data_IF_744297148400
#
_entry.id   IF_744297148400
#
_cell.length_a   1.000
_cell.length_b   1.000
_cell.length_c   1.000
_cell.angle_alpha   90.00
_cell.angle_beta   90.00
_cell.angle_gamma   90.00
#
_symmetry.space_group_name_H-M   'P 1'
#
loop_
_entity.id
_entity.type
_entity.pdbx_description
1 polymer ?
#
# COMPACT_ATOMS: atom_id res chain seq x y z
N UNK A 1 9.12 -33.89 -14.55
CA UNK A 1 8.63 -32.01 -14.63
C UNK A 1 7.16 -32.35 -14.53
N UNK A 2 6.45 -32.40 -13.72
CA UNK A 2 5.16 -32.93 -13.33
C UNK A 2 4.09 -31.55 -13.07
N UNK A 3 3.14 -30.98 -13.89
CA UNK A 3 2.03 -29.59 -13.94
C UNK A 3 2.30 -29.30 -12.87
N UNK A 4 2.25 -27.75 -13.12
CA UNK A 4 1.64 -26.53 -12.27
C UNK A 4 0.56 -25.88 -13.31
N UNK A 5 -0.52 -26.77 -13.20
CA UNK A 5 -2.39 -25.79 -12.77
C UNK A 5 -2.66 -25.45 -11.49
N UNK A 6 -2.16 -26.20 -11.21
CA UNK A 6 -2.96 -25.58 -9.86
C UNK A 6 -2.22 -24.74 -8.89
N UNK A 7 -0.94 -24.49 -9.34
CA UNK A 7 -0.47 -23.15 -8.77
C UNK A 7 -0.46 -21.88 -9.68
N UNK A 8 -0.43 -22.27 -11.03
CA UNK A 8 -1.30 -21.31 -11.76
C UNK A 8 -2.52 -20.63 -11.53
N UNK A 9 -3.58 -21.84 -11.26
CA UNK A 9 -4.65 -21.56 -10.98
C UNK A 9 -4.91 -20.58 -9.75
N UNK A 10 -4.03 -20.94 -8.16
CA UNK A 10 -3.94 -20.04 -7.39
C UNK A 10 -3.50 -19.31 -7.28
N UNK A 11 -2.82 -18.54 -8.09
CA UNK A 11 -1.85 -17.64 -8.69
C UNK A 11 -2.65 -16.34 -9.53
N UNK A 12 -4.13 -16.94 -10.37
CA UNK A 12 -4.58 -16.27 -10.88
C UNK A 12 -6.08 -15.94 -10.31
N UNK A 13 -6.39 -16.67 -9.07
CA UNK A 13 -7.39 -16.39 -7.81
C UNK A 13 -6.93 -15.68 -7.28
N UNK A 14 -5.94 -15.63 -6.38
CA UNK A 14 -4.86 -14.65 -5.34
C UNK A 14 -4.98 -13.22 -5.98
N UNK A 15 -4.56 -13.50 -7.64
CA UNK A 15 -4.83 -12.03 -8.46
C UNK A 15 -6.05 -11.44 -8.73
N UNK A 16 -7.09 -11.99 -8.44
CA UNK A 16 -8.24 -11.38 -9.33
C UNK A 16 -9.09 -11.01 -7.56
N UNK A 17 -8.09 -11.56 -6.25
CA UNK A 17 -8.98 -10.95 -4.92
C UNK A 17 -8.27 -9.66 -4.21
N UNK A 18 -7.02 -9.51 -5.31
CA UNK A 18 -6.02 -8.69 -4.56
C UNK A 18 -6.26 -7.12 -4.87
N UNK A 19 -7.38 -6.66 -5.70
CA UNK A 19 -8.05 -5.19 -5.45
C UNK A 19 -9.03 -5.34 -4.16
N UNK A 20 -9.62 -5.97 -3.76
CA UNK A 20 -10.26 -6.04 -2.32
C UNK A 20 -9.61 -6.24 -1.08
N UNK A 21 -8.73 -6.71 -1.17
CA UNK A 21 -7.82 -7.13 0.18
C UNK A 21 -6.50 -5.42 0.05
N UNK A 22 -6.25 -4.96 -1.28
CA UNK A 22 -5.83 -3.64 -1.23
C UNK A 22 -6.71 -2.92 -0.21
N UNK A 23 -7.73 -3.11 -0.95
CA UNK A 23 -8.97 -1.69 -0.53
C UNK A 23 -9.25 -2.06 1.01
N UNK A 24 -8.91 -2.89 1.45
CA UNK A 24 -10.06 -3.76 2.75
C UNK A 24 -8.33 -3.22 3.33
N UNK A 25 -7.21 -3.06 3.03
CA UNK A 25 -5.92 -3.11 3.52
C UNK A 25 -5.48 -1.53 3.87
N UNK A 26 -5.82 -0.98 3.22
CA UNK A 26 -5.71 0.51 2.92
C UNK A 26 -6.72 1.23 3.91
N UNK A 27 -7.83 0.65 3.86
CA UNK A 27 -8.93 1.21 4.82
C UNK A 27 -8.51 1.06 6.52
N UNK A 28 -7.83 -0.22 7.02
CA UNK A 28 -7.45 -0.72 7.92
C UNK A 28 -5.97 -0.24 8.34
N UNK A 29 -5.42 0.26 7.77
CA UNK A 29 -3.81 0.96 7.85
C UNK A 29 -4.08 2.42 7.68
N UNK A 30 -5.30 2.99 7.15
CA UNK A 30 -5.14 4.37 7.47
C UNK A 30 -5.76 4.57 8.90
N UNK A 31 -6.87 3.49 9.34
CA UNK A 31 -7.37 3.90 10.22
C UNK A 31 -6.68 3.27 11.77
N UNK A 32 -5.44 2.49 11.39
CA UNK A 32 -4.56 2.65 12.22
C UNK A 32 -3.49 3.45 12.50
N UNK A 33 -3.05 4.31 11.42
CA UNK A 33 -2.30 4.91 11.94
C UNK A 33 -2.44 6.20 11.70
N UNK A 34 -3.73 7.08 11.55
CA UNK A 34 -3.71 7.98 11.35
C UNK A 34 -5.22 8.29 12.09
N UNK A 35 -5.88 7.48 12.47
CA UNK A 35 -7.44 7.98 12.89
C UNK A 35 -7.27 6.75 14.11
N UNK A 36 -6.53 6.14 15.07
CA UNK A 36 -6.13 5.65 16.18
C UNK A 36 -5.86 6.29 16.85
N UNK A 37 -5.95 5.75 18.38
CA UNK A 37 -5.49 6.45 19.74
C UNK A 37 -4.23 6.54 19.88
N UNK A 38 -3.13 6.52 19.07
CA UNK A 38 -1.55 6.70 18.81
C UNK A 38 -1.57 7.23 17.57
N UNK A 39 -1.45 8.16 16.36
CA UNK A 39 -1.89 8.47 15.64
C UNK A 39 0.08 9.02 14.97
N UNK A 40 0.19 8.02 13.98
CA UNK A 40 1.80 8.52 13.66
C UNK A 40 2.18 10.16 12.91
N UNK A 41 0.99 10.43 12.30
CA UNK A 41 0.88 12.48 12.26
C UNK A 41 0.47 12.44 13.52
N UNK A 42 0.26 13.98 13.51
CA UNK A 42 -0.68 15.43 14.40
C UNK A 42 -2.09 15.06 13.56
N UNK A 43 -2.94 15.98 13.86
CA UNK A 43 -4.27 16.33 12.81
C UNK A 43 -3.91 17.68 12.22
N UNK A 44 -2.99 18.15 11.78
CA UNK A 44 -2.78 19.76 11.07
C UNK A 44 -2.03 18.18 10.06
N UNK A 45 -0.89 17.94 10.63
CA UNK A 45 -0.02 16.89 9.38
C UNK A 45 -0.99 16.40 8.31
N UNK A 46 -2.19 15.85 9.14
CA UNK A 46 -3.20 14.72 8.62
C UNK A 46 -3.75 15.12 7.44
N UNK A 47 -4.64 16.78 7.77
CA UNK A 47 -5.56 17.72 7.12
C UNK A 47 -4.54 18.68 6.07
N UNK A 48 -3.11 18.26 6.04
CA UNK A 48 -2.10 18.99 5.16
C UNK A 48 -1.78 17.95 3.85
N UNK A 49 -1.81 16.74 4.39
CA UNK A 49 -2.11 15.28 3.60
C UNK A 49 -3.58 15.06 2.72
N UNK A 50 -4.47 15.58 3.02
CA UNK A 50 -5.62 15.57 2.58
C UNK A 50 -5.85 17.01 1.90
N UNK A 51 -4.99 18.37 2.02
CA UNK A 51 -5.17 18.99 1.17
C UNK A 51 -3.90 18.91 -0.01
N UNK A 52 -3.48 18.25 0.29
CA UNK A 52 -2.17 17.62 -1.13
C UNK A 52 -2.93 16.48 -1.75
N UNK A 53 -3.38 15.74 -1.61
CA UNK A 53 -4.25 14.62 -2.25
C UNK A 53 -4.66 14.95 -2.83
N UNK A 54 -6.11 16.08 -2.28
CA UNK A 54 -6.96 16.52 -3.24
C UNK A 54 -6.37 17.40 -4.42
N UNK A 55 -5.09 18.35 -3.98
CA UNK A 55 -4.27 19.02 -5.21
C UNK A 55 -4.37 18.31 -6.12
N UNK A 56 -3.48 17.03 -5.94
CA UNK A 56 -3.13 16.23 -6.86
C UNK A 56 -4.03 14.95 -7.75
N UNK A 57 -5.26 15.31 -7.00
CA UNK A 57 -6.47 14.72 -7.54
C UNK A 57 -6.45 15.76 -8.96
N UNK A 58 -6.86 16.79 -8.46
CA UNK A 58 -7.06 17.69 -9.37
C UNK A 58 -6.07 18.10 -10.57
N UNK A 59 -5.03 17.96 -10.47
CA UNK A 59 -4.44 17.59 -11.67
C UNK A 59 -4.55 16.90 -12.23
N UNK A 60 -5.14 15.57 -12.11
CA UNK A 60 -5.68 14.71 -12.88
C UNK A 60 -4.80 13.43 -12.51
N UNK A 61 -4.28 13.10 -11.60
CA UNK A 61 -3.37 12.18 -10.86
C UNK A 61 -4.60 11.73 -9.93
N UNK A 62 -4.02 10.11 -9.26
CA UNK A 62 -4.35 9.63 -8.39
C UNK A 62 -4.68 9.89 -6.92
N UNK A 63 -3.87 11.13 -6.55
CA UNK A 63 -4.08 11.45 -5.11
C UNK A 63 -2.62 10.95 -4.69
N UNK A 64 -2.24 11.16 -3.54
CA UNK A 64 -1.16 10.82 -2.77
C UNK A 64 -1.62 9.26 -2.49
N UNK A 65 -2.75 9.01 -2.13
CA UNK A 65 -3.18 7.80 -1.24
C UNK A 65 -3.72 6.60 -2.37
N UNK A 66 -3.80 7.23 -3.61
CA UNK A 66 -4.32 6.11 -5.13
C UNK A 66 -3.35 5.56 -5.53
N UNK A 67 -1.95 6.24 -5.45
CA UNK A 67 -0.42 6.04 -6.10
C UNK A 67 -0.02 4.91 -6.06
N UNK A 68 -0.45 4.06 -4.31
CA UNK A 68 0.03 3.11 -3.99
C UNK A 68 -0.28 1.99 -4.94
N UNK A 69 1.12 0.95 -5.32
CA UNK A 69 -0.04 -0.40 -5.93
C UNK A 69 0.80 -1.56 -5.66
N UNK A 70 -0.18 -2.47 -5.37
CA UNK A 70 0.67 -4.19 -5.00
C UNK A 70 0.83 -5.18 -6.17
N UNK A 71 1.71 -6.19 -6.01
CA UNK A 71 2.03 -7.18 -6.89
C UNK A 71 1.72 -8.61 -5.65
N UNK A 72 1.78 -9.42 -6.66
CA UNK A 72 1.70 -10.90 -5.82
C UNK A 72 2.58 -11.74 -6.73
N UNK A 73 4.06 -11.79 -6.35
CA UNK A 73 5.09 -12.55 -7.00
C UNK A 73 5.08 -14.13 -6.66
N UNK A 74 5.76 -14.65 -7.15
CA UNK A 74 6.08 -16.38 -6.47
C UNK A 74 7.52 -16.06 -6.00
N UNK A 75 8.03 -16.46 -4.72
CA UNK A 75 8.94 -16.87 -4.34
C UNK A 75 9.77 -17.61 -4.74
N UNK A 76 11.09 -17.24 -5.04
CA UNK A 76 11.77 -18.62 -5.76
C UNK A 76 12.04 -19.74 -4.83
N UNK A 77 12.75 -20.84 -5.34
CA UNK A 77 13.08 -22.25 -4.46
C UNK A 77 13.48 -22.67 -3.48
N UNK A 78 13.77 -21.12 -2.54
CA UNK A 78 14.86 -20.89 -0.75
C UNK A 78 13.98 -20.02 -0.31
N UNK A 79 13.20 -20.83 1.10
CA UNK A 79 12.98 -20.24 2.27
C UNK A 79 11.76 -19.67 2.34
N UNK A 80 10.58 -20.30 2.05
CA UNK A 80 9.29 -20.38 3.35
C UNK A 80 8.13 -21.22 2.47
N UNK A 81 7.42 -22.25 3.20
CA UNK A 81 6.38 -22.92 3.18
C UNK A 81 5.30 -22.32 1.93
N UNK A 82 5.28 -20.82 2.21
CA UNK A 82 4.13 -20.45 0.78
C UNK A 82 4.78 -19.44 -0.45
N UNK A 83 4.40 -20.31 -1.32
CA UNK A 83 5.16 -20.44 -2.38
C UNK A 83 4.67 -18.54 -2.88
N UNK A 84 4.14 -17.75 -2.70
CA UNK A 84 3.74 -16.40 -2.99
C UNK A 84 3.66 -15.52 -1.90
N UNK A 85 3.90 -14.12 -2.38
CA UNK A 85 4.16 -12.87 -1.39
C UNK A 85 3.86 -11.46 -2.21
N UNK A 86 3.91 -10.68 -1.46
CA UNK A 86 3.14 -9.49 -1.79
C UNK A 86 4.36 -8.60 -2.28
N UNK A 87 4.59 -7.81 -3.21
CA UNK A 87 5.05 -6.53 -3.31
C UNK A 87 4.58 -5.39 -3.50
N UNK A 88 4.69 -4.35 -3.09
CA UNK A 88 4.72 -2.76 -3.15
C UNK A 88 5.66 -1.96 -4.38
N UNK A 89 4.60 -2.46 -5.36
CA UNK A 89 4.95 -2.25 -6.60
C UNK A 89 5.59 -0.43 -6.73
N UNK A 90 4.44 0.17 -6.20
CA UNK A 90 4.98 2.16 -6.56
C UNK A 90 4.42 2.40 -4.77
N UNK A 91 5.60 3.54 -4.18
CA UNK A 91 5.30 3.91 -3.07
C UNK A 91 4.68 5.41 -3.27
N UNK A 92 3.75 5.55 -2.88
CA UNK A 92 2.57 6.78 -2.30
C UNK A 92 4.42 8.04 -1.73
N UNK A 93 4.27 9.08 -2.91
CA UNK A 93 5.48 10.10 -2.33
C UNK A 93 5.11 11.27 -2.59
N UNK A 94 5.25 12.36 -1.68
CA UNK A 94 5.09 13.53 -1.90
C UNK A 94 6.57 14.02 -2.39
N UNK A 95 6.74 14.78 -4.05
CA UNK A 95 7.96 15.24 -4.65
C UNK A 95 7.60 16.72 -4.74
N UNK A 96 8.78 17.32 -4.72
CA UNK A 96 8.79 19.17 -4.75
C UNK A 96 8.34 19.14 -6.30
N UNK A 97 8.42 18.47 -7.19
CA UNK A 97 7.78 18.47 -8.67
C UNK A 97 6.24 18.20 -8.97
N UNK A 98 5.57 17.23 -7.84
CA UNK A 98 4.17 17.27 -7.68
C UNK A 98 3.81 18.70 -7.07
N UNK A 99 4.49 19.07 -5.84
CA UNK A 99 3.93 20.40 -4.99
C UNK A 99 4.16 21.63 -5.61
N UNK A 100 4.53 21.96 -7.04
CA UNK A 100 5.38 22.83 -7.67
C UNK A 100 4.16 24.09 -7.75
N UNK A 101 3.30 23.94 -7.64
CA UNK A 101 2.01 25.16 -7.80
C UNK A 101 0.93 25.66 -6.47
N UNK A 102 1.28 24.71 -5.35
CA UNK A 102 0.28 24.70 -3.96
C UNK A 102 0.78 25.24 -2.70
N UNK A 103 1.69 24.67 -2.80
CA UNK A 103 1.80 24.99 -1.17
C UNK A 103 4.23 25.52 -1.13
N UNK A 104 4.21 26.66 -1.18
CA UNK A 104 5.16 27.33 -1.17
C UNK A 104 5.92 27.13 0.14
N UNK A 105 5.14 26.51 1.32
CA UNK A 105 5.23 26.82 2.42
C UNK A 105 5.53 25.36 2.84
N UNK A 106 5.42 24.17 2.25
CA UNK A 106 5.77 22.94 2.81
C UNK A 106 7.74 22.70 3.30
N UNK A 107 7.94 23.34 4.54
CA UNK A 107 9.42 23.07 5.04
C UNK A 107 9.80 21.26 4.96
N UNK A 108 11.10 21.17 4.74
CA UNK A 108 12.05 20.04 3.56
C UNK A 108 11.33 19.13 5.07
N UNK A 109 11.36 19.46 6.69
CA UNK A 109 11.10 18.63 8.16
C UNK A 109 9.76 18.10 7.80
N UNK A 110 8.85 18.83 7.50
CA UNK A 110 7.62 18.25 7.24
C UNK A 110 7.70 17.53 6.30
N UNK A 111 7.51 17.87 5.14
CA UNK A 111 7.86 17.21 3.87
C UNK A 111 8.58 15.61 3.83
N UNK A 112 9.48 15.04 4.77
CA UNK A 112 10.77 14.38 5.42
C UNK A 112 9.22 13.25 6.43
N UNK A 113 8.86 14.33 7.01
CA UNK A 113 8.16 13.25 8.08
C UNK A 113 6.59 13.11 7.06
N UNK A 114 6.22 13.64 6.64
CA UNK A 114 4.95 13.42 5.64
C UNK A 114 5.17 11.72 4.98
N UNK A 115 6.91 11.95 3.93
CA UNK A 115 6.84 10.88 3.00
C UNK A 115 7.15 9.43 4.16
N UNK A 116 7.77 9.88 5.07
CA UNK A 116 8.07 8.76 6.19
C UNK A 116 6.84 8.24 6.80
N UNK A 117 5.56 8.74 7.12
CA UNK A 117 4.33 8.24 7.21
C UNK A 117 3.67 7.59 6.12
N UNK A 118 3.84 8.02 4.95
CA UNK A 118 3.82 7.31 3.26
C UNK A 118 4.16 6.28 3.44
N UNK A 119 5.35 6.46 3.59
CA UNK A 119 6.43 4.61 3.91
C UNK A 119 5.93 3.81 4.94
N UNK A 120 5.23 3.97 5.81
CA UNK A 120 4.86 3.24 6.97
C UNK A 120 3.64 2.69 6.91
N UNK A 121 2.60 3.76 6.11
CA UNK A 121 1.56 3.31 5.25
C UNK A 121 1.20 2.36 4.50
N UNK A 122 2.46 2.08 3.34
CA UNK A 122 2.54 1.34 2.32
C UNK A 122 2.91 0.09 2.88
N UNK A 123 4.29 0.00 4.07
CA UNK A 123 4.63 -1.34 4.30
C UNK A 123 3.14 -1.89 5.60
N UNK A 124 2.34 -0.68 5.73
CA UNK A 124 1.28 -1.21 6.80
C UNK A 124 0.36 -2.12 5.96
N UNK A 125 -0.13 -1.81 4.91
CA UNK A 125 -0.74 -2.20 3.54
C UNK A 125 -0.19 -3.58 2.76
N UNK A 126 1.16 -3.32 2.59
CA UNK A 126 1.52 -4.81 1.89
C UNK A 126 1.42 -5.99 3.35
N UNK A 127 1.89 -5.92 4.39
CA UNK A 127 1.99 -6.52 5.25
C UNK A 127 0.22 -7.12 5.72
N UNK A 128 -0.64 -6.28 5.62
CA UNK A 128 -1.88 -6.60 5.64
C UNK A 128 -2.50 -7.56 4.47
N UNK A 129 -1.73 -7.23 2.99
CA UNK A 129 -2.65 -7.86 2.10
C UNK A 129 -1.93 -9.49 2.03
N UNK A 130 -0.25 -9.35 2.64
CA UNK A 130 0.20 -10.70 2.95
C UNK A 130 -0.62 -11.44 3.54
N UNK A 131 -0.82 -10.89 4.74
CA UNK A 131 -1.74 -11.69 5.96
C UNK A 131 -3.05 -12.45 5.18
N UNK A 132 -3.79 -11.48 4.41
CA UNK A 132 -4.69 -11.71 3.57
C UNK A 132 -4.49 -13.03 2.05
N UNK A 133 -3.23 -13.18 1.73
CA UNK A 133 -3.09 -14.07 0.79
C UNK A 133 -2.37 -14.98 1.67
N UNK A 134 -1.76 -15.36 2.69
CA UNK A 134 -1.22 -16.51 3.77
C UNK A 134 -2.52 -17.12 4.31
N UNK A 135 -3.45 -16.89 4.59
CA UNK A 135 -4.93 -16.90 5.06
C UNK A 135 -5.68 -17.77 3.83
N UNK A 136 -5.74 -17.21 2.61
CA UNK A 136 -6.36 -17.37 1.52
C UNK A 136 -5.37 -19.16 1.15
N UNK A 137 -4.20 -19.09 0.93
CA UNK A 137 -3.47 -20.07 0.60
C UNK A 137 -3.64 -21.15 1.50
N UNK A 138 -3.48 -20.85 2.95
CA UNK A 138 -4.30 -22.19 3.96
C UNK A 138 -5.50 -22.59 3.91
N UNK A 139 -6.48 -21.98 3.32
CA UNK A 139 -7.89 -22.26 2.80
C UNK A 139 -7.57 -23.13 1.39
N UNK A 140 -7.37 -22.57 0.60
CA UNK A 140 -7.52 -23.77 -0.85
C UNK A 140 -6.51 -24.67 -0.45
N UNK A 141 -5.18 -25.00 0.48
CA UNK A 141 -4.81 -26.22 0.42
C UNK A 141 -5.97 -27.23 1.27
N UNK A 142 -6.68 -26.68 2.38
CA UNK A 142 -7.37 -27.61 3.09
C UNK A 142 -8.49 -28.40 2.69
#
# INVERSE_FOLDING_TARGET
MVEFPDERQLILRARSQLDQWTKSARMEAYTELFEGDDPILSPEEVQLLDALDSELEREGGDGVWGTDQYGIHTAGPSSSDTSLGVVCVYHPQISKDSVLRGADDLDDETEERLNAALWDYSERVSNLIEAALDEFVRQTRH
#
